data_IF_747670049427
#
_entry.id   IF_747670049427
#
_cell.length_a   1.000
_cell.length_b   1.000
_cell.length_c   1.000
_cell.angle_alpha   90.00
_cell.angle_beta   90.00
_cell.angle_gamma   90.00
#
_symmetry.space_group_name_H-M   'P 1'
#
loop_
_entity.id
_entity.type
_entity.pdbx_description
1 polymer ?
#
# COMPACT_ATOMS: atom_id res chain seq x y z
N UNK A 1 -12.40 -18.62 -23.08
CA UNK A 1 -11.87 -17.75 -22.51
C UNK A 1 -12.71 -17.20 -20.94
N UNK A 2 -14.10 -17.19 -21.12
CA UNK A 2 -14.78 -17.01 -20.30
C UNK A 2 -14.71 -17.95 -18.84
N UNK A 3 -14.77 -18.95 -19.18
CA UNK A 3 -14.51 -20.08 -18.31
C UNK A 3 -13.29 -19.93 -17.44
N UNK A 4 -12.16 -19.98 -18.50
CA UNK A 4 -11.04 -19.90 -17.69
C UNK A 4 -10.74 -18.77 -16.86
N UNK A 5 -11.01 -17.26 -17.60
CA UNK A 5 -10.84 -16.23 -16.74
C UNK A 5 -11.66 -16.23 -15.56
N UNK A 6 -12.88 -16.78 -15.10
CA UNK A 6 -13.69 -17.12 -14.16
C UNK A 6 -12.81 -18.02 -13.13
N UNK A 7 -12.51 -19.22 -13.65
CA UNK A 7 -11.48 -20.03 -13.18
C UNK A 7 -10.50 -19.55 -12.23
N UNK A 8 -9.58 -18.47 -13.08
CA UNK A 8 -8.63 -17.82 -12.49
C UNK A 8 -9.11 -16.90 -11.07
N UNK A 9 -9.60 -16.38 -11.55
CA UNK A 9 -10.61 -15.46 -10.65
C UNK A 9 -10.97 -16.25 -8.88
N UNK A 10 -11.41 -17.17 -9.11
CA UNK A 10 -11.65 -17.95 -8.30
C UNK A 10 -10.48 -18.74 -7.65
N UNK A 11 -9.46 -18.90 -8.32
CA UNK A 11 -8.27 -19.48 -7.94
C UNK A 11 -7.06 -18.10 -6.92
N UNK A 12 -7.94 -16.90 -7.63
CA UNK A 12 -6.98 -15.57 -6.41
C UNK A 12 -7.50 -15.48 -5.52
N UNK A 13 -9.02 -15.67 -4.54
CA UNK A 13 -9.27 -16.22 -3.44
C UNK A 13 -8.36 -17.24 -2.88
N UNK A 14 -8.02 -17.86 -2.81
CA UNK A 14 -7.53 -18.98 -1.50
C UNK A 14 -5.47 -18.96 -2.06
N UNK A 15 -5.46 -18.19 -3.07
CA UNK A 15 -4.00 -17.33 -3.25
C UNK A 15 -3.93 -15.70 -2.48
N UNK A 16 -4.86 -15.34 -2.32
CA UNK A 16 -5.14 -14.11 -1.74
C UNK A 16 -4.72 -15.02 0.33
N UNK A 17 -5.76 -15.22 0.17
CA UNK A 17 -5.75 -15.69 2.09
C UNK A 17 -4.41 -16.87 2.18
N UNK A 18 -3.88 -17.73 1.03
CA UNK A 18 -2.30 -18.19 1.92
C UNK A 18 -1.64 -17.21 2.01
N UNK A 19 -1.28 -16.18 1.22
CA UNK A 19 -0.35 -15.04 1.40
C UNK A 19 -0.68 -14.42 2.50
N UNK A 20 -2.23 -13.67 2.60
CA UNK A 20 -2.32 -13.11 3.93
C UNK A 20 -2.11 -14.08 5.49
N UNK A 21 -2.78 -15.25 5.41
CA UNK A 21 -2.32 -15.84 6.51
C UNK A 21 -0.66 -16.18 6.97
N UNK A 22 -0.15 -16.47 5.86
CA UNK A 22 1.38 -16.64 5.93
C UNK A 22 2.05 -15.67 6.39
N UNK A 23 1.88 -14.30 5.77
CA UNK A 23 2.45 -13.06 5.98
C UNK A 23 2.25 -12.61 7.33
N UNK A 24 0.42 -13.00 7.53
CA UNK A 24 0.04 -12.33 9.04
C UNK A 24 0.75 -13.59 10.51
N UNK A 25 1.08 -14.78 10.04
CA UNK A 25 1.86 -15.19 11.08
C UNK A 25 2.76 -15.06 11.42
N UNK A 26 3.84 -15.12 10.34
CA UNK A 26 4.83 -14.53 10.35
C UNK A 26 5.07 -13.36 10.79
N UNK A 27 4.40 -11.88 10.90
CA UNK A 27 4.57 -10.72 11.67
C UNK A 27 4.33 -11.25 13.08
N UNK A 28 3.61 -11.86 13.54
CA UNK A 28 3.32 -12.62 15.00
C UNK A 28 4.53 -12.97 15.53
N UNK A 29 5.02 -14.19 15.02
CA UNK A 29 6.40 -14.76 15.45
C UNK A 29 7.74 -13.80 15.30
N UNK A 30 7.87 -13.14 15.01
CA UNK A 30 8.93 -12.24 14.81
C UNK A 30 9.15 -11.53 15.87
N UNK A 31 10.23 -11.49 16.74
CA UNK A 31 10.03 -10.80 18.31
C UNK A 31 10.32 -9.57 17.59
N UNK A 32 10.39 -8.69 19.22
CA UNK A 32 9.98 -7.09 18.94
C UNK A 32 8.65 -6.47 18.19
N UNK A 33 7.86 -7.01 19.03
CA UNK A 33 6.39 -6.76 18.29
C UNK A 33 6.07 -5.27 18.62
N UNK A 34 4.85 -4.59 18.18
CA UNK A 34 4.72 -3.13 18.61
C UNK A 34 4.91 -2.66 19.57
N UNK A 35 3.85 -3.91 20.77
CA UNK A 35 3.28 -3.76 22.01
C UNK A 35 4.85 -3.54 23.09
N UNK A 36 6.07 -4.30 22.43
CA UNK A 36 7.42 -4.68 23.04
C UNK A 36 8.08 -3.16 22.95
N UNK A 37 7.94 -2.87 21.50
CA UNK A 37 8.70 -1.80 21.17
C UNK A 37 8.18 -0.27 21.92
N UNK A 38 6.79 -0.23 22.26
CA UNK A 38 6.04 0.92 22.80
C UNK A 38 6.60 0.74 24.59
N UNK A 39 6.19 -0.66 25.08
CA UNK A 39 6.79 -1.05 25.77
C UNK A 39 8.70 -0.64 26.35
N UNK A 40 9.43 -0.39 25.47
CA UNK A 40 10.75 -0.48 25.84
C UNK A 40 10.99 0.87 25.22
N UNK A 41 9.96 1.52 24.38
CA UNK A 41 10.37 3.35 24.13
C UNK A 41 10.37 4.06 25.88
N UNK A 42 9.00 3.33 25.95
CA UNK A 42 8.33 4.26 27.80
C UNK A 42 9.50 4.08 28.95
N UNK A 43 9.78 2.88 28.74
CA UNK A 43 10.82 2.34 29.22
C UNK A 43 11.90 3.28 29.63
N UNK A 44 12.43 3.56 28.35
CA UNK A 44 13.81 4.35 28.00
C UNK A 44 13.55 5.57 27.95
N UNK A 45 12.09 6.51 28.05
CA UNK A 45 11.86 7.65 28.53
C UNK A 45 11.76 8.19 29.53
N UNK A 46 11.19 7.00 30.36
CA UNK A 46 11.60 7.06 32.05
C UNK A 46 12.60 6.77 32.73
N UNK A 47 13.76 6.01 31.96
CA UNK A 47 15.18 6.25 32.40
C UNK A 47 15.57 7.55 31.93
N UNK A 48 15.66 8.28 30.82
CA UNK A 48 15.98 9.55 30.62
C UNK A 48 15.06 10.76 31.64
N UNK A 49 14.20 10.27 31.61
CA UNK A 49 13.77 12.15 32.70
C UNK A 49 14.09 11.64 33.85
N UNK A 50 15.21 11.03 34.40
CA UNK A 50 15.51 11.48 35.61
C UNK A 50 14.94 10.66 36.91
N UNK A 51 13.16 10.47 36.57
CA UNK A 51 12.65 10.30 38.03
C UNK A 51 12.94 8.71 38.58
N UNK A 52 13.55 7.68 37.98
CA UNK A 52 14.28 6.51 38.05
C UNK A 52 15.05 7.10 39.63
N UNK A 53 15.78 7.90 39.64
CA UNK A 53 16.92 8.17 40.82
C UNK A 53 16.68 8.19 41.66
N UNK A 54 15.38 8.40 42.58
CA UNK A 54 15.08 8.70 43.73
C UNK A 54 15.01 7.59 45.04
N UNK A 55 15.07 6.53 44.63
CA UNK A 55 14.75 5.14 45.02
C UNK A 55 16.22 4.10 45.37
N UNK A 56 17.00 4.65 46.21
CA UNK A 56 18.15 3.82 46.26
C UNK A 56 18.06 2.36 46.04
N UNK A 57 19.16 1.28 45.56
CA UNK A 57 19.75 -0.21 45.94
C UNK A 57 18.65 -0.79 44.38
N UNK A 58 19.11 -1.01 43.51
CA UNK A 58 19.15 -2.06 42.48
C UNK A 58 19.26 -1.41 41.15
N UNK A 59 20.77 -1.65 40.58
CA UNK A 59 20.87 -1.12 38.80
C UNK A 59 20.04 -2.72 38.46
N UNK A 60 18.81 -3.12 38.81
CA UNK A 60 17.93 -4.18 38.53
C UNK A 60 16.73 -4.49 38.46
N UNK A 61 16.31 -2.88 38.48
CA UNK A 61 14.82 -2.71 39.17
C UNK A 61 13.75 -2.88 37.63
N UNK A 62 13.38 -4.01 37.50
CA UNK A 62 12.48 -3.95 36.45
C UNK A 62 11.15 -2.66 36.48
N UNK A 63 11.69 -1.84 35.39
CA UNK A 63 10.46 -0.82 35.36
C UNK A 63 9.65 -1.76 35.26
N UNK A 64 8.35 -1.44 36.53
CA UNK A 64 7.10 -2.37 36.04
C UNK A 64 5.78 -1.16 35.56
N UNK A 65 5.62 -1.28 34.90
CA UNK A 65 4.27 -0.86 34.03
C UNK A 65 3.19 -1.40 34.79
N UNK A 66 2.33 -0.33 35.05
CA UNK A 66 0.66 -0.75 35.99
C UNK A 66 0.07 -1.81 35.42
N UNK A 67 -0.31 -2.57 35.64
CA UNK A 67 -1.21 -3.95 35.26
C UNK A 67 -2.20 -3.53 34.47
N UNK A 68 -2.63 -2.21 35.01
CA UNK A 68 -3.89 -1.46 34.16
C UNK A 68 -3.30 -0.97 32.74
N UNK A 69 -2.70 -0.72 32.98
CA UNK A 69 -2.03 0.34 31.59
C UNK A 69 -1.41 -0.64 30.45
N UNK A 70 -0.74 -1.68 31.30
CA UNK A 70 -0.56 -2.80 30.70
C UNK A 70 -1.71 -3.65 29.36
N UNK A 71 -2.60 -3.96 30.45
CA UNK A 71 -4.08 -4.35 29.80
C UNK A 71 -4.59 -3.42 28.93
N UNK A 72 -4.72 -2.06 28.88
CA UNK A 72 -5.04 -1.13 28.07
C UNK A 72 -4.31 -1.18 26.68
N UNK A 73 -2.53 -1.19 26.99
CA UNK A 73 -2.03 -1.20 26.11
C UNK A 73 -1.97 -2.77 24.86
N UNK A 74 -2.18 -3.44 25.69
CA UNK A 74 -2.68 -5.43 25.08
C UNK A 74 -3.85 -4.89 23.97
N UNK A 75 -5.21 -4.10 24.86
CA UNK A 75 -6.24 -3.75 24.03
C UNK A 75 -6.14 -3.09 22.95
N UNK A 76 -5.74 -1.85 22.69
CA UNK A 76 -5.24 -1.51 21.84
C UNK A 76 -4.74 -2.13 20.64
N UNK A 77 -3.58 -2.57 20.81
CA UNK A 77 -2.85 -3.18 19.94
C UNK A 77 -3.75 -4.87 19.71
N UNK A 78 -4.65 -5.24 20.12
CA UNK A 78 -5.70 -6.10 20.35
C UNK A 78 -4.48 -7.60 20.15
N UNK A 79 -3.94 -7.24 21.42
CA UNK A 79 -3.42 -8.47 21.82
C UNK A 79 -3.85 -9.45 23.04
N UNK A 80 -5.14 -8.66 23.52
CA UNK A 80 -5.91 -9.19 24.31
C UNK A 80 -6.93 -10.58 23.58
N UNK A 81 -6.56 -10.69 22.39
CA UNK A 81 -7.74 -11.64 21.34
C UNK A 81 -6.52 -12.73 21.43
N UNK A 82 -6.81 -14.10 20.94
CA UNK A 82 -6.41 -14.98 20.65
C UNK A 82 -5.54 -14.93 18.80
N UNK A 83 -4.32 -14.91 18.60
CA UNK A 83 -4.08 -15.50 17.05
C UNK A 83 -5.11 -14.97 15.82
N UNK A 84 -5.63 -16.42 16.02
CA UNK A 84 -6.47 -16.68 14.93
C UNK A 84 -7.88 -15.63 15.21
N UNK A 85 -8.20 -14.98 16.21
CA UNK A 85 -9.51 -14.01 16.20
C UNK A 85 -8.73 -13.00 15.68
N UNK A 86 -7.33 -12.58 15.95
CA UNK A 86 -6.73 -11.35 15.41
C UNK A 86 -6.90 -11.64 13.96
N UNK A 87 -6.52 -12.75 13.23
CA UNK A 87 -7.00 -12.44 11.94
C UNK A 87 -8.35 -12.41 11.20
N UNK A 88 -8.93 -13.30 11.54
CA UNK A 88 -10.47 -13.15 11.30
C UNK A 88 -10.93 -11.75 11.67
N UNK A 89 -10.71 -11.10 12.58
CA UNK A 89 -11.16 -9.63 12.33
C UNK A 89 -10.40 -8.69 11.52
N UNK A 90 -9.06 -9.23 11.08
CA UNK A 90 -8.42 -8.11 10.48
C UNK A 90 -8.88 -8.98 9.17
N UNK A 91 -9.34 -10.02 8.20
CA UNK A 91 -10.21 -10.25 7.32
C UNK A 91 -11.52 -9.80 7.16
N UNK A 92 -12.05 -9.21 8.22
CA UNK A 92 -13.55 -8.85 8.42
C UNK A 92 -14.62 -9.93 8.17
N UNK A 93 -13.97 -11.07 8.76
CA UNK A 93 -15.22 -12.42 8.89
C UNK A 93 -15.50 -12.74 10.27
N UNK A 94 -14.85 -12.15 11.26
CA UNK A 94 -15.16 -11.96 12.50
C UNK A 94 -15.77 -10.72 13.10
N UNK A 95 -16.66 -10.62 14.00
CA UNK A 95 -17.37 -9.68 14.22
C UNK A 95 -16.31 -8.72 15.44
N UNK A 96 -16.66 -7.34 14.90
CA UNK A 96 -15.59 -6.36 16.04
C UNK A 96 -16.15 -4.94 16.36
N UNK A 97 -15.95 -4.77 17.98
CA UNK A 97 -15.88 -3.98 18.51
C UNK A 97 -15.82 -2.71 17.82
N UNK A 98 -16.72 -1.78 17.60
CA UNK A 98 -16.79 -0.38 16.36
C UNK A 98 -17.48 0.79 17.66
N UNK A 99 -17.12 1.75 17.65
CA UNK A 99 -17.65 2.97 18.08
C UNK A 99 -17.51 3.36 19.93
N UNK A 100 -16.30 2.43 19.97
CA UNK A 100 -16.05 2.02 21.41
C UNK A 100 -15.88 3.50 22.09
N UNK A 101 -17.04 3.64 23.51
CA UNK A 101 -16.78 4.42 24.38
C UNK A 101 -16.89 4.45 25.98
N UNK A 102 -15.98 4.84 26.59
CA UNK A 102 -16.34 4.43 27.90
C UNK A 102 -16.92 5.80 28.82
N UNK A 103 -17.83 5.34 29.41
CA UNK A 103 -18.76 6.59 29.65
C UNK A 103 -19.08 6.21 31.35
N UNK A 104 -19.54 7.41 32.63
CA UNK A 104 -19.89 7.16 34.04
C UNK A 104 -21.73 6.46 33.72
N UNK A 105 -22.33 6.01 34.41
CA UNK A 105 -23.59 5.49 34.52
C UNK A 105 -24.19 7.35 34.81
N UNK A 106 -25.28 6.85 33.80
CA UNK A 106 -25.89 8.09 33.89
C UNK A 106 -25.62 9.49 33.14
N UNK A 107 -24.54 10.16 33.09
CA UNK A 107 -23.80 11.29 32.20
C UNK A 107 -24.04 10.94 30.57
N UNK A 108 -24.82 11.43 29.89
CA UNK A 108 -25.49 11.28 28.48
C UNK A 108 -23.97 12.01 27.64
N UNK A 109 -23.23 11.75 26.67
CA UNK A 109 -22.43 12.03 25.96
C UNK A 109 -22.73 12.10 24.15
N UNK A 110 -22.45 12.93 23.56
CA UNK A 110 -22.16 13.32 22.20
C UNK A 110 -22.36 12.44 21.51
N UNK A 111 -22.62 11.46 20.74
CA UNK A 111 -22.12 10.84 19.66
C UNK A 111 -22.67 11.56 17.95
N UNK A 112 -21.64 11.45 17.28
CA UNK A 112 -21.34 11.81 15.91
C UNK A 112 -22.38 10.61 15.20
N UNK A 113 -23.47 10.90 14.25
CA UNK A 113 -23.83 9.97 13.39
C UNK A 113 -23.38 9.86 11.98
N UNK A 114 -23.63 10.86 11.51
CA UNK A 114 -22.99 11.00 10.11
C UNK A 114 -22.28 12.72 9.70
N UNK A 115 -21.80 12.91 8.24
CA UNK A 115 -21.25 14.46 8.13
C UNK A 115 -22.17 14.34 6.59
N UNK A 116 -23.03 15.53 7.14
CA UNK A 116 -24.20 16.05 5.73
C UNK A 116 -23.33 17.19 5.58
N UNK A 117 -23.01 17.27 4.13
CA UNK A 117 -22.59 18.27 3.13
C UNK A 117 -23.55 19.20 2.82
N UNK A 118 -23.35 20.16 2.89
CA UNK A 118 -24.38 21.51 2.27
C UNK A 118 -23.22 22.68 2.13
N UNK A 119 -23.79 23.10 0.73
CA UNK A 119 -22.64 24.29 -0.27
C UNK A 119 -21.47 23.05 -0.50
N UNK A 120 -20.03 23.79 0.08
CA UNK A 120 -19.12 24.31 0.52
C UNK A 120 -18.38 23.23 1.93
N UNK A 121 -19.50 23.16 3.39
CA UNK A 121 -19.46 23.03 4.37
C UNK A 121 -19.73 21.54 4.46
N UNK A 122 -19.50 21.51 6.04
CA UNK A 122 -19.62 20.28 6.50
C UNK A 122 -20.02 20.77 7.69
N UNK A 123 -21.19 19.61 7.92
CA UNK A 123 -22.26 19.43 9.05
C UNK A 123 -22.36 18.16 9.94
N UNK A 124 -22.04 18.06 11.15
CA UNK A 124 -22.26 16.88 11.75
C UNK A 124 -23.55 16.78 12.38
N UNK A 125 -24.35 15.49 11.77
CA UNK A 125 -25.37 15.24 12.41
C UNK A 125 -24.59 14.45 13.85
N UNK A 126 -25.25 14.94 14.89
CA UNK A 126 -25.26 14.49 16.38
C UNK A 126 -26.24 13.95 17.03
N UNK A 127 -26.02 12.78 17.77
CA UNK A 127 -27.32 12.85 18.96
C UNK A 127 -26.38 12.61 20.12
N UNK A 128 -27.66 12.71 21.69
CA UNK A 128 -27.23 12.10 22.77
C UNK A 128 -27.65 10.54 23.05
N UNK A 129 -26.38 10.18 23.87
CA UNK A 129 -26.33 8.57 24.56
C UNK A 129 -26.39 8.73 25.40
N UNK A 130 -27.25 7.90 26.74
CA UNK A 130 -27.04 7.80 27.86
C UNK A 130 -27.39 6.55 28.53
N UNK A 131 -26.44 5.62 29.25
CA UNK A 131 -26.71 4.67 29.99
C UNK A 131 -27.28 4.50 31.16
N UNK A 132 -28.11 4.12 31.11
CA UNK A 132 -28.70 3.61 32.68
C UNK A 132 -28.83 2.15 33.25
N UNK A 133 -28.79 2.00 34.87
CA UNK A 133 -29.16 1.00 35.28
C UNK A 133 -30.11 0.71 35.83
N UNK A 134 -31.20 -0.32 35.00
CA UNK A 134 -32.45 -0.24 35.34
C UNK A 134 -32.44 -1.75 36.12
N UNK A 135 -32.19 -1.78 37.30
CA UNK A 135 -32.31 -3.11 37.97
C UNK A 135 -31.74 -4.06 37.80
N UNK A 136 -30.21 -3.70 37.79
CA UNK A 136 -28.92 -4.75 37.56
C UNK A 136 -28.69 -4.90 36.21
N UNK A 137 -29.23 -4.66 35.30
CA UNK A 137 -29.37 -4.39 33.41
C UNK A 137 -29.07 -2.81 33.19
N UNK A 138 -28.11 -2.84 32.11
CA UNK A 138 -27.68 -1.43 31.66
C UNK A 138 -28.62 -1.67 30.35
N UNK A 139 -28.97 -0.53 30.10
CA UNK A 139 -29.79 -0.12 29.21
C UNK A 139 -29.11 1.44 28.67
N UNK A 140 -29.07 1.39 27.16
CA UNK A 140 -28.75 2.33 26.28
C UNK A 140 -30.04 3.14 25.86
N UNK A 141 -29.96 4.29 26.18
CA UNK A 141 -31.19 5.33 25.13
C UNK A 141 -30.36 6.57 24.67
N UNK A 142 -31.07 6.67 23.40
CA UNK A 142 -30.30 7.78 22.35
C UNK A 142 -31.92 8.94 22.44
N UNK A 143 -30.91 10.04 22.19
CA UNK A 143 -32.13 10.93 21.56
C UNK A 143 -32.24 10.95 20.09
N UNK A 144 -33.07 12.19 19.69
CA UNK A 144 -33.29 12.68 18.31
C UNK A 144 -31.85 12.64 17.79
N UNK A 145 -31.95 12.75 16.75
CA UNK A 145 -30.89 13.49 15.73
C UNK A 145 -30.85 14.98 15.38
N UNK A 146 -29.60 15.37 15.61
CA UNK A 146 -29.89 17.10 15.24
C UNK A 146 -28.27 17.47 15.16
N UNK A 147 -27.94 18.73 14.97
CA UNK A 147 -27.30 19.39 14.94
C UNK A 147 -26.29 20.76 15.67
N UNK A 148 -25.63 21.22 15.65
CA UNK A 148 -24.91 21.91 16.61
C UNK A 148 -25.81 23.73 16.57
N UNK A 149 -26.72 23.67 15.15
CA UNK A 149 -27.58 24.45 14.73
C UNK A 149 -28.36 24.16 13.86
N UNK A 150 -29.87 24.20 13.80
CA UNK A 150 -30.04 24.15 12.77
C UNK A 150 -29.92 24.52 11.22
N UNK A 151 -30.24 23.44 10.41
CA UNK A 151 -29.80 23.82 8.97
C UNK A 151 -30.39 22.58 7.85
N UNK A 152 -31.09 23.37 6.91
CA UNK A 152 -31.85 22.18 6.22
C UNK A 152 -32.92 21.69 6.78
N UNK A 153 -33.31 20.30 6.73
CA UNK A 153 -34.65 19.76 7.36
C UNK A 153 -33.99 18.99 8.97
N UNK A 154 -32.95 19.36 9.70
CA UNK A 154 -32.04 18.99 10.53
C UNK A 154 -32.22 19.85 11.91
N UNK A 155 -32.79 19.74 12.61
CA UNK A 155 -32.90 20.44 13.89
C UNK A 155 -31.94 20.74 14.61
N UNK A 156 -31.70 21.78 15.89
CA UNK A 156 -30.59 22.09 16.63
C UNK A 156 -31.14 20.84 17.69
N UNK A 157 -29.65 20.02 18.51
CA UNK A 157 -29.91 19.32 18.82
C UNK A 157 -29.55 20.26 20.52
N UNK A 158 -31.15 19.80 21.13
CA UNK A 158 -30.96 20.41 21.93
C UNK A 158 -29.89 20.32 23.06
N UNK A 159 -29.67 20.84 24.51
CA UNK A 159 -28.72 20.20 25.62
C UNK A 159 -29.36 18.58 25.97
N UNK A 160 -29.02 18.19 26.45
CA UNK A 160 -29.22 16.69 27.29
C UNK A 160 -30.04 17.12 28.35
N UNK A 161 -30.47 18.68 29.08
CA UNK A 161 -31.04 18.44 30.24
C UNK A 161 -32.54 18.47 29.63
N UNK A 162 -32.44 19.31 28.41
CA UNK A 162 -33.72 19.80 27.45
C UNK A 162 -34.02 18.67 26.90
N UNK A 163 -33.89 17.19 26.98
CA UNK A 163 -34.11 16.14 26.02
C UNK A 163 -35.42 15.35 27.19
N UNK A 164 -36.68 15.26 26.79
CA UNK A 164 -37.66 14.80 27.52
C UNK A 164 -38.07 13.45 26.82
N UNK A 165 -37.98 13.78 25.41
CA UNK A 165 -38.26 11.58 25.05
C UNK A 165 -36.60 11.51 24.49
N UNK A 166 -36.45 10.09 25.16
CA UNK A 166 -35.06 9.38 25.14
C UNK A 166 -35.76 8.05 25.09
N UNK A 167 -35.29 7.53 23.66
CA UNK A 167 -35.69 6.11 22.86
C UNK A 167 -34.78 5.06 23.60
N UNK A 168 -35.20 3.45 24.33
CA UNK A 168 -34.21 2.63 24.68
C UNK A 168 -33.78 2.00 22.78
N UNK A 169 -32.11 1.56 22.96
CA UNK A 169 -31.68 1.28 21.82
C UNK A 169 -30.93 -0.30 22.48
N UNK A 170 -31.57 -1.56 21.32
CA UNK A 170 -30.81 -2.59 22.13
C UNK A 170 -29.53 -2.42 20.66
N UNK A 171 -29.37 -1.75 19.94
CA UNK A 171 -28.09 -2.09 19.05
C UNK A 171 -27.16 -1.54 19.17
N UNK A 172 -27.02 -1.06 20.71
CA UNK A 172 -25.38 -0.71 21.79
C UNK A 172 -25.12 -2.22 22.50
N UNK A 173 -24.14 -2.71 22.53
CA UNK A 173 -23.31 -3.89 23.47
C UNK A 173 -22.96 -3.03 24.74
N UNK A 174 -23.14 -2.89 26.23
CA UNK A 174 -22.82 -2.84 27.29
C UNK A 174 -21.98 -3.67 27.97
N UNK A 175 -20.85 -3.38 28.59
CA UNK A 175 -19.91 -3.83 29.77
C UNK A 175 -19.57 -3.18 30.97
N UNK A 176 -20.00 -3.87 31.99
CA UNK A 176 -19.16 -2.96 33.63
C UNK A 176 -17.86 -2.92 33.28
N UNK A 177 -16.78 -1.68 33.55
CA UNK A 177 -15.61 -1.57 33.33
C UNK A 177 -15.71 -0.76 34.67
N UNK A 178 -14.21 -0.77 34.95
CA UNK A 178 -13.24 0.01 36.21
C UNK A 178 -13.75 -0.85 37.80
N UNK A 179 -12.51 -0.39 38.25
CA UNK A 179 -12.02 -1.62 39.70
C UNK A 179 -13.92 -1.39 40.70
N UNK A 180 -14.22 -0.32 40.35
CA UNK A 180 -15.20 0.61 41.05
C UNK A 180 -16.95 0.02 40.02
N UNK A 181 -16.68 -0.65 39.12
CA UNK A 181 -17.81 -0.55 38.57
C UNK A 181 -18.65 0.52 37.70
N UNK A 182 -18.30 2.18 38.15
CA UNK A 182 -18.96 2.91 37.99
C UNK A 182 -19.16 3.64 36.13
N UNK A 183 -18.09 2.86 35.58
CA UNK A 183 -17.43 3.14 34.17
C UNK A 183 -18.50 2.00 33.38
N UNK A 184 -18.95 2.43 32.49
CA UNK A 184 -19.58 1.15 31.21
C UNK A 184 -19.10 1.66 29.65
N UNK A 185 -18.36 0.64 29.07
CA UNK A 185 -18.21 0.47 27.77
C UNK A 185 -19.29 0.27 26.92
N UNK A 186 -19.59 1.09 26.22
CA UNK A 186 -20.50 1.12 24.86
C UNK A 186 -19.77 1.25 23.52
N UNK A 187 -20.30 0.19 22.86
CA UNK A 187 -19.72 -0.40 21.44
C UNK A 187 -20.89 -0.83 20.70
N UNK A 188 -20.52 -0.83 19.40
CA UNK A 188 -21.76 -1.71 18.94
C UNK A 188 -20.36 -2.67 17.82
N UNK A 189 -21.68 -3.90 17.51
CA UNK A 189 -20.40 -4.97 16.32
C UNK A 189 -20.83 -4.49 15.24
N UNK A 190 -20.05 -4.75 14.15
CA UNK A 190 -19.94 -4.58 12.72
C UNK A 190 -18.90 -5.83 12.60
N UNK A 191 -18.81 -6.51 10.95
CA UNK A 191 -18.20 -7.32 10.13
C UNK A 191 -17.34 -5.80 9.97
N UNK A 192 -15.87 -5.84 10.43
CA UNK A 192 -14.87 -4.48 9.77
C UNK A 192 -13.88 -5.38 9.52
N UNK A 193 -12.60 -5.36 7.96
CA UNK A 193 -12.05 -5.72 8.23
C UNK A 193 -11.35 -5.81 6.51
N UNK A 194 -10.76 -6.57 6.27
CA UNK A 194 -9.93 -6.40 4.46
C UNK A 194 -11.69 -6.31 3.68
N UNK A 195 -12.15 -7.44 3.22
CA UNK A 195 -13.26 -7.58 2.88
C UNK A 195 -14.58 -6.63 2.89
N UNK A 196 -14.51 -5.51 3.98
CA UNK A 196 -15.38 -4.43 4.01
C UNK A 196 -14.58 -2.95 3.24
N UNK A 197 -13.51 -3.39 2.69
CA UNK A 197 -12.14 -2.50 2.75
C UNK A 197 -12.10 -1.77 3.68
N UNK A 198 -11.67 -2.12 4.86
CA UNK A 198 -11.25 -1.33 6.26
C UNK A 198 -9.85 -2.40 6.84
N UNK A 199 -8.54 -1.55 6.11
CA UNK A 199 -7.22 -2.11 6.20
C UNK A 199 -6.55 -1.91 7.83
N UNK A 200 -7.64 -1.12 8.83
CA UNK A 200 -7.07 -1.11 10.27
C UNK A 200 -6.80 0.45 10.42
N UNK A 201 -6.31 1.08 11.31
CA UNK A 201 -5.79 1.94 11.32
C UNK A 201 -4.70 2.27 11.89
N UNK A 202 -3.44 2.80 11.32
CA UNK A 202 -2.22 3.01 11.24
C UNK A 202 -1.40 3.30 12.89
N UNK A 203 -0.60 2.60 13.56
CA UNK A 203 -0.21 3.13 14.86
C UNK A 203 0.65 3.80 14.92
N UNK A 204 1.66 4.46 14.14
CA UNK A 204 1.93 5.54 13.88
C UNK A 204 1.84 7.15 13.60
N UNK A 205 0.64 6.58 12.77
CA UNK A 205 0.17 7.82 11.87
C UNK A 205 -1.34 8.09 12.85
N UNK A 206 -1.59 7.23 13.14
CA UNK A 206 -3.29 7.45 13.68
C UNK A 206 -4.27 7.60 12.34
N UNK A 207 -4.23 7.35 11.70
CA UNK A 207 -4.77 7.23 10.44
C UNK A 207 -5.34 6.28 9.91
N UNK A 208 -6.83 6.03 9.19
CA UNK A 208 -6.79 4.92 8.44
C UNK A 208 -5.85 4.82 7.51
N UNK A 209 -5.27 3.30 7.42
CA UNK A 209 -4.64 2.70 6.16
C UNK A 209 -4.91 2.98 4.62
N UNK A 210 -6.27 2.87 4.64
CA UNK A 210 -6.79 3.36 3.00
C UNK A 210 -6.24 4.19 2.64
N UNK A 211 -6.46 5.72 3.10
CA UNK A 211 -6.00 7.16 3.29
C UNK A 211 -4.53 6.98 2.82
N UNK A 212 -3.65 6.33 3.83
CA UNK A 212 -2.50 6.77 3.65
C UNK A 212 -1.84 6.10 2.40
N UNK A 213 -2.38 4.95 2.07
CA UNK A 213 -2.21 4.02 0.94
C UNK A 213 -2.62 4.96 -0.42
N UNK A 214 -3.93 5.23 -0.30
CA UNK A 214 -4.34 6.23 -1.36
C UNK A 214 -3.65 7.33 -1.99
N UNK A 215 -3.55 8.31 -1.30
CA UNK A 215 -2.45 9.49 -1.08
C UNK A 215 -1.20 9.40 -2.07
N UNK A 216 -0.35 7.98 -1.85
CA UNK A 216 0.72 7.82 -2.06
C UNK A 216 0.88 6.51 -3.37
N UNK A 217 -0.16 5.88 -3.32
CA UNK A 217 -0.54 5.32 -4.67
C UNK A 217 -0.18 5.74 -5.52
N UNK A 218 -0.39 6.95 -6.41
CA UNK A 218 -0.66 7.78 -7.46
C UNK A 218 1.45 7.81 -7.53
N UNK A 219 1.76 8.29 -6.73
CA UNK A 219 3.36 8.49 -6.47
C UNK A 219 4.06 7.24 -7.28
N UNK A 220 4.28 6.38 -6.64
CA UNK A 220 4.72 4.87 -6.70
C UNK A 220 4.22 4.23 -8.14
N UNK A 221 2.85 4.99 -8.44
CA UNK A 221 2.29 4.46 -10.18
C UNK A 221 3.15 4.85 -10.99
N UNK A 222 3.33 6.72 -10.95
CA UNK A 222 3.94 7.34 -11.50
C UNK A 222 5.47 6.93 -12.04
N UNK A 223 6.14 6.13 -11.17
CA UNK A 223 7.56 5.73 -11.20
C UNK A 223 7.42 4.71 -12.29
N UNK A 224 6.37 3.80 -11.70
CA UNK A 224 7.05 1.99 -12.33
C UNK A 224 6.30 1.97 -13.64
N UNK A 225 5.02 2.86 -14.40
CA UNK A 225 4.43 2.95 -15.10
C UNK A 225 5.38 3.46 -15.76
N UNK A 226 5.79 4.64 -16.03
CA UNK A 226 6.82 6.19 -16.65
C UNK A 226 7.96 5.18 -16.69
N UNK A 227 8.46 4.29 -16.09
CA UNK A 227 9.79 3.40 -15.99
C UNK A 227 9.56 2.00 -16.64
N UNK A 228 8.26 1.39 -16.71
CA UNK A 228 7.84 0.26 -17.73
C UNK A 228 7.83 0.58 -18.99
N UNK A 229 6.90 1.84 -19.26
CA UNK A 229 7.05 2.41 -20.71
C UNK A 229 8.36 3.20 -21.23
N UNK A 230 9.43 3.78 -20.74
CA UNK A 230 10.51 3.93 -21.15
C UNK A 230 11.13 2.41 -21.50
N UNK A 231 11.35 1.64 -20.37
CA UNK A 231 12.37 0.37 -20.64
C UNK A 231 11.82 -0.38 -22.12
N UNK A 232 10.71 -0.23 -21.91
CA UNK A 232 9.77 -0.98 -23.55
C UNK A 232 10.35 -0.23 -25.02
N UNK A 233 10.29 1.06 -24.63
CA UNK A 233 10.66 1.92 -25.76
C UNK A 233 11.96 1.59 -26.11
N UNK A 234 12.97 1.98 -25.19
CA UNK A 234 14.61 1.30 -25.45
C UNK A 234 15.12 0.21 -25.46
N UNK A 235 14.36 -0.81 -24.92
CA UNK A 235 14.98 -2.36 -25.05
C UNK A 235 14.80 -2.72 -26.12
N UNK A 236 13.13 -2.59 -26.41
CA UNK A 236 12.74 -3.29 -27.40
C UNK A 236 13.28 -2.81 -28.95
N UNK A 237 13.46 -1.62 -29.07
CA UNK A 237 14.27 -1.08 -30.49
C UNK A 237 15.88 -1.62 -30.32
N UNK A 238 16.43 -1.22 -29.43
CA UNK A 238 17.58 -2.12 -29.08
C UNK A 238 18.48 -3.70 -28.85
N UNK A 239 16.85 -4.30 -28.59
CA UNK A 239 17.09 -5.70 -28.84
C UNK A 239 16.79 -6.07 -30.43
N UNK A 240 16.09 -5.54 -30.96
CA UNK A 240 15.76 -5.65 -32.58
C UNK A 240 17.19 -4.81 -33.31
N UNK A 241 17.68 -4.25 -32.65
CA UNK A 241 19.14 -3.89 -33.44
C UNK A 241 20.23 -4.86 -33.16
N UNK A 242 20.59 -5.60 -32.12
CA UNK A 242 21.10 -5.93 -31.74
C UNK A 242 21.19 -7.28 -32.65
N UNK A 243 20.00 -7.83 -32.29
CA UNK A 243 19.69 -9.44 -33.50
C UNK A 243 20.11 -9.42 -34.84
N UNK A 244 19.39 -7.84 -35.24
CA UNK A 244 19.90 -7.85 -36.55
C UNK A 244 21.30 -7.97 -36.94
N UNK A 245 21.87 -6.95 -36.35
CA UNK A 245 24.03 -6.84 -36.02
C UNK A 245 24.18 -8.31 -35.34
N UNK A 246 23.65 -8.92 -34.95
CA UNK A 246 24.76 -10.11 -34.53
C UNK A 246 25.92 -10.77 -34.84
N UNK A 247 26.67 -10.51 -33.69
CA UNK A 247 27.78 -11.22 -33.79
C UNK A 247 28.91 -9.88 -34.52
N UNK A 248 28.02 -8.36 -34.17
CA UNK A 248 28.84 -7.33 -34.62
C UNK A 248 29.63 -6.96 -33.68
N UNK A 249 30.33 -5.69 -33.83
CA UNK A 249 31.28 -4.62 -32.81
C UNK A 249 29.79 -4.22 -31.81
N UNK A 250 29.20 -4.20 -32.62
CA UNK A 250 27.98 -3.15 -32.25
C UNK A 250 26.74 -3.90 -31.00
N UNK A 251 26.75 -4.95 -31.36
CA UNK A 251 25.87 -6.14 -30.37
C UNK A 251 26.95 -6.33 -28.93
N UNK A 252 28.11 -6.58 -29.61
CA UNK A 252 29.34 -7.02 -28.45
C UNK A 252 29.35 -5.65 -27.27
N UNK A 253 29.76 -4.46 -28.38
CA UNK A 253 29.78 -3.31 -27.01
C UNK A 253 28.24 -3.24 -26.49
N UNK A 254 27.59 -3.15 -27.49
CA UNK A 254 26.19 -2.81 -26.00
C UNK A 254 25.82 -3.96 -25.30
N UNK A 255 26.22 -4.83 -25.55
CA UNK A 255 25.77 -6.23 -24.13
C UNK A 255 26.91 -5.49 -23.23
N UNK A 256 28.02 -5.02 -23.47
CA UNK A 256 29.11 -4.81 -22.24
C UNK A 256 28.25 -3.70 -21.40
N UNK A 257 27.72 -2.62 -22.13
CA UNK A 257 27.18 -1.39 -21.45
C UNK A 257 25.58 -2.21 -20.54
N UNK A 258 24.70 -2.82 -21.03
CA UNK A 258 23.45 -3.25 -20.83
C UNK A 258 24.47 -4.40 -19.43
N UNK A 259 25.16 -5.51 -19.61
CA UNK A 259 25.77 -6.11 -18.53
C UNK A 259 25.96 -5.56 -17.49
N UNK A 260 26.70 -4.04 -17.36
CA UNK A 260 27.90 -3.61 -16.83
C UNK A 260 26.92 -2.49 -16.02
N UNK A 261 25.60 -2.11 -16.82
CA UNK A 261 24.74 -1.43 -16.02
C UNK A 261 23.76 -2.08 -15.38
N UNK A 262 23.27 -3.76 -15.73
CA UNK A 262 22.25 -4.85 -14.58
C UNK A 262 22.88 -4.84 -13.65
N UNK A 263 24.77 -4.46 -13.31
CA UNK A 263 25.80 -4.98 -12.32
C UNK A 263 25.04 -4.45 -11.07
N UNK A 264 24.63 -3.01 -11.48
CA UNK A 264 24.11 -1.84 -10.62
C UNK A 264 23.33 -1.93 -10.13
N UNK A 265 22.45 -2.22 -8.43
CA UNK A 265 21.69 -2.21 -8.54
C UNK A 265 20.90 -0.26 -8.20
N UNK A 266 19.41 -0.96 -9.06
CA UNK A 266 19.21 0.25 -9.39
C UNK A 266 18.97 1.62 -8.43
N UNK A 267 18.91 1.51 -6.99
CA UNK A 267 18.90 2.59 -5.65
C UNK A 267 21.04 2.67 -5.65
N UNK A 268 21.88 2.22 -6.06
CA UNK A 268 23.03 2.39 -5.94
C UNK A 268 23.46 3.42 -7.38
N UNK A 269 23.05 2.86 -7.92
CA UNK A 269 22.95 3.88 -9.29
C UNK A 269 22.37 5.74 -9.20
N UNK A 270 21.21 5.26 -8.62
CA UNK A 270 20.59 6.56 -8.08
C UNK A 270 21.17 7.42 -7.37
N UNK A 271 21.93 6.68 -6.11
CA UNK A 271 22.70 7.51 -5.45
C UNK A 271 24.16 8.55 -6.58
N UNK A 272 24.74 7.84 -7.17
CA UNK A 272 25.78 8.23 -8.15
C UNK A 272 25.04 9.17 -9.35
N UNK A 273 23.74 8.84 -9.63
CA UNK A 273 23.04 10.22 -10.26
C UNK A 273 22.57 10.93 -9.70
N UNK A 274 22.36 10.69 -8.25
CA UNK A 274 22.47 12.09 -7.40
C UNK A 274 23.76 12.65 -7.06
N UNK A 275 24.55 11.94 -6.65
CA UNK A 275 26.16 13.07 -6.57
C UNK A 275 26.41 13.73 -8.10
N UNK A 276 26.41 13.01 -9.18
CA UNK A 276 26.87 13.37 -10.02
C UNK A 276 26.19 14.48 -10.74
N UNK A 277 24.80 14.41 -10.59
CA UNK A 277 23.60 15.40 -11.39
C UNK A 277 23.12 16.15 -10.39
N UNK A 278 23.05 16.20 -9.02
CA UNK A 278 22.28 16.84 -7.94
C UNK A 278 23.32 17.79 -6.81
N UNK A 279 22.16 18.70 -6.59
CA UNK A 279 23.17 19.60 -5.17
C UNK A 279 24.02 19.85 -5.52
N UNK A 280 24.99 19.72 -6.66
CA UNK A 280 26.12 20.77 -7.08
C UNK A 280 27.46 20.03 -6.68
N UNK A 281 27.69 18.97 -6.34
CA UNK A 281 28.54 18.45 -5.71
C UNK A 281 29.92 18.41 -7.28
N UNK A 282 28.73 18.07 -8.50
CA UNK A 282 29.39 17.99 -9.50
C UNK A 282 28.52 18.56 -10.69
N UNK A 283 27.43 18.17 -11.18
CA UNK A 283 26.80 18.96 -12.63
C UNK A 283 25.49 19.52 -11.68
N UNK A 284 25.01 20.51 -11.45
CA UNK A 284 24.35 20.83 -10.18
C UNK A 284 22.41 21.08 -11.32
N UNK A 285 22.71 19.79 -11.82
CA UNK A 285 21.58 19.94 -13.03
C UNK A 285 20.11 19.49 -12.71
N UNK A 286 19.60 18.62 -11.55
CA UNK A 286 18.37 17.70 -11.23
C UNK A 286 18.59 18.08 -9.12
N UNK A 287 17.06 18.03 -9.28
CA UNK A 287 16.94 18.53 -7.84
C UNK A 287 17.30 16.73 -7.03
N UNK A 288 17.83 17.05 -5.53
CA UNK A 288 18.09 15.78 -4.83
C UNK A 288 16.93 15.31 -4.34
N UNK A 289 16.11 15.26 -4.68
CA UNK A 289 14.84 14.13 -4.15
C UNK A 289 13.45 14.96 -4.73
N UNK A 290 12.48 14.23 -3.89
CA UNK A 290 10.73 14.69 -3.69
C UNK A 290 10.15 14.73 -5.25
N UNK A 291 9.03 14.38 -4.90
CA UNK A 291 8.20 14.17 -6.42
C UNK A 291 7.79 15.88 -7.29
N UNK A 292 7.91 16.15 -6.35
CA UNK A 292 7.38 17.62 -7.16
C UNK A 292 8.16 18.93 -6.32
N UNK A 293 8.39 19.73 -6.81
CA UNK A 293 9.10 21.05 -5.79
C UNK A 293 7.87 21.65 -4.97
N UNK A 294 7.84 22.36 -3.90
CA UNK A 294 6.83 23.28 -2.89
C UNK A 294 6.17 24.00 -3.48
N UNK A 295 6.40 24.16 -4.67
CA UNK A 295 5.64 25.86 -5.56
C UNK A 295 4.78 25.45 -6.84
N UNK A 296 5.42 24.26 -6.76
CA UNK A 296 4.54 23.13 -8.35
C UNK A 296 3.04 23.86 -8.56
N UNK A 297 2.15 24.08 -7.40
CA UNK A 297 0.82 24.51 -7.50
C UNK A 297 0.85 26.01 -8.18
N UNK A 298 1.56 26.66 -8.02
CA UNK A 298 1.94 28.35 -8.48
C UNK A 298 2.31 28.36 -9.81
N UNK A 299 3.27 27.21 -10.22
CA UNK A 299 3.96 26.80 -11.71
C UNK A 299 2.37 27.12 -12.74
N UNK A 300 3.17 27.68 -14.04
CA UNK A 300 2.43 27.52 -15.27
C UNK A 300 2.40 26.01 -15.75
N UNK A 301 1.89 25.45 -16.65
CA UNK A 301 1.58 23.66 -17.35
C UNK A 301 3.26 23.67 -17.56
N UNK A 302 3.79 24.80 -18.39
CA UNK A 302 5.38 24.12 -19.11
C UNK A 302 6.13 24.43 -18.03
N UNK A 303 6.04 24.80 -16.42
CA UNK A 303 6.65 24.96 -15.33
C UNK A 303 6.35 23.60 -14.42
N UNK A 304 5.27 23.21 -14.33
CA UNK A 304 4.88 21.83 -13.89
C UNK A 304 5.21 20.80 -14.39
N UNK A 305 5.63 20.93 -15.71
CA UNK A 305 5.68 19.55 -16.92
C UNK A 305 7.36 19.66 -16.51
N UNK A 306 8.14 20.72 -16.92
CA UNK A 306 9.86 20.58 -16.53
C UNK A 306 10.21 20.31 -14.67
N UNK A 307 9.37 20.90 -13.94
CA UNK A 307 9.55 20.68 -12.75
C UNK A 307 9.39 19.07 -12.60
N UNK A 308 8.31 18.31 -13.04
CA UNK A 308 8.07 17.09 -12.75
C UNK A 308 9.03 15.99 -13.38
N UNK A 309 9.53 16.40 -14.24
CA UNK A 309 10.68 15.93 -15.69
C UNK A 309 11.81 15.64 -14.98
N UNK A 310 12.38 16.59 -14.37
CA UNK A 310 13.33 17.31 -13.54
C UNK A 310 13.59 16.36 -12.13
N UNK A 311 12.53 16.04 -11.07
CA UNK A 311 12.40 15.37 -10.39
C UNK A 311 12.38 14.04 -10.35
N UNK A 312 11.77 13.81 -11.68
CA UNK A 312 11.17 11.50 -11.75
C UNK A 312 12.30 11.15 -12.96
N UNK A 313 13.39 11.96 -13.40
CA UNK A 313 14.02 11.76 -14.36
C UNK A 313 15.16 10.48 -13.94
N UNK A 314 15.93 11.12 -12.57
CA UNK A 314 17.05 10.21 -11.68
C UNK A 314 15.85 8.88 -11.60
N UNK A 315 15.42 8.90 -10.62
CA UNK A 315 14.70 8.02 -10.12
C UNK A 315 14.09 6.79 -10.77
N UNK A 316 13.49 7.80 -12.20
CA UNK A 316 13.03 6.54 -13.29
C UNK A 316 14.18 6.09 -14.16
N UNK A 317 15.26 6.36 -14.14
CA UNK A 317 16.34 5.56 -14.59
C UNK A 317 16.83 4.89 -13.62
N UNK A 318 17.18 5.13 -12.40
CA UNK A 318 17.53 4.01 -11.18
C UNK A 318 16.35 2.88 -11.28
N UNK A 319 14.92 3.20 -11.47
CA UNK A 319 13.99 1.98 -11.57
C UNK A 319 13.91 1.29 -12.82
N UNK A 320 14.61 1.67 -14.11
CA UNK A 320 13.89 1.20 -15.69
C UNK A 320 15.40 0.06 -15.47
N UNK A 321 16.49 0.58 -14.55
CA UNK A 321 18.02 -0.60 -14.93
C UNK A 321 18.17 -1.63 -14.49
N UNK A 322 17.15 -2.42 -13.69
CA UNK A 322 17.00 -3.61 -13.43
C UNK A 322 15.97 -4.52 -14.42
N UNK A 323 15.21 -3.76 -15.12
CA UNK A 323 14.51 -4.54 -16.31
C UNK A 323 15.49 -4.44 -17.73
N UNK A 324 16.24 -3.27 -17.72
CA UNK A 324 16.66 -2.72 -19.23
C UNK A 324 17.47 -4.29 -19.62
N UNK A 325 18.23 -5.10 -19.13
CA UNK A 325 18.88 -6.29 -19.50
C UNK A 325 18.47 -7.16 -19.81
N UNK A 326 17.35 -7.44 -18.94
CA UNK A 326 16.54 -8.88 -19.22
C UNK A 326 16.14 -8.42 -20.45
N UNK A 327 14.80 -7.43 -20.31
CA UNK A 327 14.11 -6.70 -21.78
C UNK A 327 14.83 -6.93 -23.17
N UNK A 328 15.93 -5.98 -23.00
CA UNK A 328 17.23 -5.89 -24.43
C UNK A 328 17.33 -7.81 -24.86
N UNK A 329 17.69 -8.18 -23.95
CA UNK A 329 18.23 -9.82 -24.42
C UNK A 329 17.26 -10.50 -24.78
N UNK A 330 16.39 -10.57 -23.81
CA UNK A 330 14.77 -11.38 -24.05
C UNK A 330 14.33 -10.83 -25.66
N UNK A 331 14.19 -9.96 -25.74
CA UNK A 331 13.59 -9.00 -27.27
C UNK A 331 14.75 -9.48 -28.21
N UNK A 332 16.12 -9.46 -27.99
CA UNK A 332 17.61 -10.22 -28.99
C UNK A 332 16.89 -11.96 -29.15
N UNK A 333 16.86 -12.28 -28.14
CA UNK A 333 17.11 -14.18 -28.63
C UNK A 333 15.73 -14.43 -28.92
N UNK A 334 14.31 -13.82 -28.44
CA UNK A 334 12.92 -14.58 -29.13
C UNK A 334 13.45 -13.85 -31.16
N UNK A 335 14.02 -12.59 -30.66
CA UNK A 335 14.00 -12.37 -32.77
C UNK A 335 14.81 -13.10 -33.22
N UNK A 336 16.40 -13.56 -32.61
CA UNK A 336 17.12 -15.09 -33.41
C UNK A 336 16.77 -16.36 -33.49
N UNK A 337 15.72 -16.68 -32.77
CA UNK A 337 14.75 -17.70 -32.50
C UNK A 337 13.88 -17.49 -33.54
N UNK A 338 12.91 -16.32 -33.70
CA UNK A 338 11.71 -16.23 -34.78
C UNK A 338 12.30 -16.31 -36.20
N UNK A 339 13.62 -15.28 -36.63
CA UNK A 339 14.32 -15.27 -37.84
C UNK A 339 14.74 -16.76 -38.17
N UNK A 340 15.05 -18.12 -37.73
CA UNK A 340 15.30 -19.31 -37.27
C UNK A 340 14.27 -19.87 -37.95
N UNK A 341 13.72 -19.35 -38.03
CA UNK A 341 11.95 -20.09 -38.29
C UNK A 341 11.42 -21.16 -39.80
N UNK A 342 10.72 -22.01 -39.77
CA UNK A 342 10.31 -22.35 -41.03
C UNK A 342 9.58 -20.91 -42.02
N UNK A 343 8.75 -20.74 -40.92
CA UNK A 343 7.47 -19.05 -41.67
C UNK A 343 8.15 -17.99 -42.08
N UNK A 344 9.91 -17.66 -41.60
CA UNK A 344 10.74 -17.00 -42.05
C UNK A 344 11.37 -17.65 -43.58
N UNK A 345 11.39 -18.64 -43.22
CA UNK A 345 12.07 -18.77 -44.51
C UNK A 345 10.90 -18.77 -46.00
N UNK A 346 9.69 -19.52 -45.40
CA UNK A 346 8.97 -19.11 -46.40
C UNK A 346 8.74 -17.71 -47.16
N UNK A 347 8.78 -17.00 -46.06
CA UNK A 347 8.55 -15.47 -46.18
C UNK A 347 9.15 -15.23 -47.27
N UNK A 348 10.56 -15.61 -47.36
CA UNK A 348 11.67 -15.24 -48.17
C UNK A 348 11.68 -15.86 -49.38
N UNK A 349 10.68 -17.22 -49.93
CA UNK A 349 10.49 -17.85 -50.39
C UNK A 349 9.77 -17.37 -51.87
N UNK A 350 9.04 -16.29 -51.17
CA UNK A 350 7.76 -16.50 -51.76
C UNK A 350 8.00 -14.16 -51.90
N UNK A 351 9.47 -14.22 -52.00
CA UNK A 351 10.14 -13.03 -52.69
C UNK A 351 9.82 -11.80 -51.83
N UNK A 352 9.51 -11.86 -50.58
CA UNK A 352 9.14 -11.18 -49.53
C UNK A 352 11.01 -10.07 -49.27
N UNK A 353 10.70 -8.60 -49.46
CA UNK A 353 12.22 -8.22 -49.00
C UNK A 353 12.66 -8.15 -47.26
N UNK A 354 13.80 -8.14 -47.38
CA UNK A 354 14.39 -8.69 -45.64
C UNK A 354 13.95 -7.98 -45.00
N UNK A 355 13.46 -6.57 -45.01
CA UNK A 355 12.91 -5.39 -44.02
C UNK A 355 11.35 -5.64 -43.95
N UNK A 356 10.64 -6.34 -44.63
CA UNK A 356 9.55 -6.48 -44.62
C UNK A 356 9.35 -8.04 -43.91
N UNK A 357 10.15 -9.38 -44.24
CA UNK A 357 10.38 -10.54 -43.45
C UNK A 357 10.46 -10.09 -41.81
N UNK A 358 11.56 -9.48 -41.50
CA UNK A 358 12.18 -9.17 -40.43
C UNK A 358 11.15 -8.18 -39.42
N UNK A 359 10.57 -7.20 -39.88
CA UNK A 359 9.75 -5.93 -38.97
C UNK A 359 8.50 -6.64 -39.17
N UNK A 360 7.79 -6.99 -40.07
CA UNK A 360 6.34 -7.47 -40.37
C UNK A 360 6.12 -8.69 -39.65
N UNK A 361 6.81 -9.98 -40.05
CA UNK A 361 6.67 -11.35 -39.72
C UNK A 361 7.42 -11.35 -38.34
N UNK A 362 8.59 -11.35 -38.37
CA UNK A 362 9.80 -12.11 -36.96
C UNK A 362 9.52 -10.90 -36.51
N UNK A 363 9.61 -9.73 -36.00
CA UNK A 363 9.46 -8.52 -34.73
C UNK A 363 8.04 -9.08 -34.20
N UNK A 364 7.06 -8.84 -35.40
CA UNK A 364 5.84 -9.50 -34.27
C UNK A 364 5.41 -10.50 -33.55
N UNK A 365 6.23 -11.75 -33.91
CA UNK A 365 5.83 -12.85 -33.15
C UNK A 365 6.77 -12.88 -31.75
N UNK A 366 8.40 -12.38 -32.09
CA UNK A 366 9.10 -12.24 -31.26
C UNK A 366 8.86 -11.38 -29.87
N UNK A 367 7.86 -10.53 -30.06
CA UNK A 367 6.71 -9.34 -28.84
C UNK A 367 6.10 -10.30 -28.14
N UNK A 368 5.64 -11.45 -28.27
CA UNK A 368 4.61 -11.86 -27.86
C UNK A 368 4.87 -12.50 -26.38
N UNK A 369 6.64 -13.34 -26.00
CA UNK A 369 6.84 -13.27 -24.73
C UNK A 369 7.37 -11.84 -23.71
N UNK A 370 7.37 -10.88 -24.48
CA UNK A 370 7.50 -9.53 -24.18
C UNK A 370 5.93 -8.94 -23.75
N UNK A 371 5.15 -9.19 -24.45
CA UNK A 371 3.68 -8.72 -23.87
C UNK A 371 2.91 -9.92 -22.99
N UNK A 372 3.77 -11.02 -22.65
CA UNK A 372 3.13 -11.88 -22.07
C UNK A 372 3.97 -11.31 -20.49
N UNK A 373 4.95 -11.17 -20.71
CA UNK A 373 5.78 -10.83 -19.21
C UNK A 373 5.14 -9.06 -18.72
N UNK A 374 4.21 -8.90 -18.85
CA UNK A 374 4.04 -7.23 -18.97
C UNK A 374 3.22 -7.27 -17.03
N UNK A 375 2.47 -8.79 -16.66
CA UNK A 375 1.68 -8.59 -15.45
C UNK A 375 2.82 -8.77 -14.79
N UNK A 376 3.93 -9.58 -14.91
CA UNK A 376 5.13 -9.88 -13.87
C UNK A 376 5.46 -8.15 -13.26
N UNK A 377 5.89 -7.32 -14.17
CA UNK A 377 6.39 -6.19 -14.24
C UNK A 377 5.23 -5.05 -13.33
N UNK A 378 4.17 -5.50 -13.78
CA UNK A 378 3.20 -4.87 -13.58
C UNK A 378 3.56 -5.00 -11.57
N UNK A 379 3.41 -6.37 -10.87
CA UNK A 379 3.50 -7.00 -10.03
C UNK A 379 5.07 -6.31 -9.25
N UNK A 380 6.14 -6.06 -9.74
CA UNK A 380 7.56 -5.55 -9.59
C UNK A 380 7.31 -3.99 -9.63
N UNK A 381 6.34 -2.94 -10.10
CA UNK A 381 6.42 -1.70 -10.46
C UNK A 381 5.57 -1.56 -9.01
N UNK A 382 4.69 -1.92 -8.72
CA UNK A 382 3.59 -1.71 -7.34
C UNK A 382 4.21 -2.22 -5.78
N UNK A 383 5.27 -3.23 -6.14
CA UNK A 383 6.12 -3.52 -5.00
C UNK A 383 7.53 -2.81 -4.55
N UNK A 384 7.03 -1.33 -5.48
CA UNK A 384 7.90 -0.47 -4.60
C UNK A 384 9.19 -0.81 -4.20
N UNK A 385 10.18 -0.19 -4.99
CA UNK A 385 11.46 -0.01 -4.23
C UNK A 385 11.84 0.85 -3.99
N UNK A 386 11.40 0.52 -2.34
CA UNK A 386 11.82 1.71 -1.20
C UNK A 386 13.00 2.17 -1.06
N UNK A 387 13.90 1.48 -1.38
CA UNK A 387 15.39 2.13 -1.34
C UNK A 387 15.51 2.97 -2.24
N UNK A 388 15.10 3.07 -3.10
CA UNK A 388 15.48 4.00 -4.75
C UNK A 388 14.30 5.11 -3.71
N UNK A 389 12.83 4.53 -3.23
CA UNK A 389 11.85 5.84 -3.14
C UNK A 389 12.76 6.76 -1.64
N UNK A 390 13.20 5.75 -0.80
CA UNK A 390 14.20 6.57 0.45
C UNK A 390 15.73 7.07 -0.28
N UNK A 391 16.20 6.75 -1.40
CA UNK A 391 17.22 7.47 -2.02
C UNK A 391 16.56 8.86 -2.39
N UNK A 392 16.01 9.07 -3.10
CA UNK A 392 15.16 9.99 -3.87
C UNK A 392 14.17 10.70 -2.57
N UNK A 393 14.49 10.20 -1.47
CA UNK A 393 13.32 11.15 -0.74
C UNK A 393 11.83 11.29 -1.31
N UNK A 394 11.35 10.39 -2.04
CA UNK A 394 10.02 9.85 -2.32
C UNK A 394 9.05 8.99 -1.71
N UNK A 395 8.26 9.73 -1.05
CA UNK A 395 7.16 9.61 -0.05
C UNK A 395 6.01 8.83 -0.70
N UNK A 396 6.11 7.59 -1.37
CA UNK A 396 5.57 6.41 -2.25
C UNK A 396 4.85 5.42 -0.95
N UNK A 397 4.23 4.46 -1.74
CA UNK A 397 4.33 3.10 -0.86
C UNK A 397 4.84 2.61 -0.23
N UNK A 398 6.22 1.96 -1.16
CA UNK A 398 7.46 1.18 -0.65
C UNK A 398 8.20 1.31 0.52
N UNK A 399 8.45 3.50 0.47
CA UNK A 399 8.63 3.85 1.55
C UNK A 399 7.74 3.54 2.86
N UNK A 400 6.41 4.00 2.91
CA UNK A 400 5.48 3.80 3.70
C UNK A 400 5.86 2.12 4.55
N UNK A 401 5.38 1.48 3.35
CA UNK A 401 5.78 0.26 3.88
C UNK A 401 7.24 -0.13 4.38
N UNK A 402 7.79 0.49 3.90
CA UNK A 402 9.25 0.64 4.78
C UNK A 402 9.22 0.78 6.07
N UNK A 403 8.55 2.01 6.30
CA UNK A 403 8.64 2.75 7.50
C UNK A 403 7.97 2.19 8.86
N UNK A 404 6.84 1.18 8.24
CA UNK A 404 5.76 0.61 9.26
C UNK A 404 6.40 -0.60 9.26
N UNK A 405 7.64 -1.44 8.70
CA UNK A 405 8.06 -2.55 8.90
C UNK A 405 8.93 -2.04 10.28
N UNK A 406 9.66 -1.25 10.05
CA UNK A 406 10.99 -0.38 11.05
C UNK A 406 9.95 -0.32 12.46
N UNK A 407 8.87 0.68 12.30
CA UNK A 407 8.36 0.86 13.56
C UNK A 407 7.52 0.55 13.87
N UNK A 408 7.25 -0.86 13.45
CA UNK A 408 6.37 -2.54 13.75
C UNK A 408 4.83 -1.87 13.60
N UNK A 409 4.40 -0.91 12.55
CA UNK A 409 3.13 -0.69 12.32
C UNK A 409 2.80 -1.73 10.83
N UNK A 410 2.24 -3.14 11.90
CA UNK A 410 1.45 -4.05 11.47
C UNK A 410 -0.08 -3.93 10.66
N UNK A 411 -0.97 -2.78 10.91
CA UNK A 411 -1.55 -2.23 10.13
C UNK A 411 -1.65 -1.86 8.66
N UNK A 412 -0.10 -0.71 8.64
CA UNK A 412 0.15 -0.31 7.52
C UNK A 412 0.60 -1.70 6.84
N UNK A 413 1.70 -2.47 7.20
CA UNK A 413 2.24 -3.62 6.98
C UNK A 413 1.56 -4.74 5.90
N UNK A 414 0.41 -5.00 7.32
CA UNK A 414 -0.80 -6.04 6.32
C UNK A 414 -1.36 -5.03 5.30
N UNK A 415 -2.05 -4.12 5.30
CA UNK A 415 -2.24 -3.33 4.56
C UNK A 415 -1.54 -3.35 2.84
N UNK A 416 0.04 -2.81 2.90
CA UNK A 416 0.90 -3.13 1.71
C UNK A 416 0.85 -4.42 1.07
N UNK A 417 0.90 -5.79 2.22
CA UNK A 417 0.79 -6.80 1.71
C UNK A 417 -0.80 -7.20 0.38
N UNK A 418 -1.55 -6.61 1.20
CA UNK A 418 -3.06 -6.58 0.88
C UNK A 418 -2.92 -6.08 -0.69
N UNK A 419 -2.47 -5.04 -0.93
CA UNK A 419 -2.23 -4.17 -1.91
C UNK A 419 -1.75 -4.12 -3.10
N UNK A 420 -0.52 -4.97 -2.23
CA UNK A 420 0.73 -5.61 -3.48
C UNK A 420 0.19 -6.88 -3.98
N UNK A 421 -0.91 -8.19 -2.90
CA UNK A 421 -1.16 -9.13 -3.54
C UNK A 421 -2.03 -8.81 -4.47
N UNK A 422 -3.29 -7.94 -4.29
CA UNK A 422 -4.28 -7.57 -4.95
C UNK A 422 -3.90 -7.30 -6.67
N UNK A 423 -2.40 -6.10 -6.67
CA UNK A 423 -2.33 -5.92 -7.69
C UNK A 423 -1.56 -7.02 -8.49
N UNK A 424 -0.17 -7.84 -7.81
CA UNK A 424 0.23 -8.73 -8.47
C UNK A 424 -1.28 -9.71 -9.23
N UNK A 425 -2.01 -10.39 -8.19
CA UNK A 425 -3.01 -11.24 -8.93
C UNK A 425 -3.95 -10.55 -10.52
N UNK A 426 -3.92 -9.15 -10.24
CA UNK A 426 -4.59 -8.11 -11.33
C UNK A 426 -3.33 -8.87 -12.17
N UNK A 427 -2.68 -8.16 -12.21
CA UNK A 427 -1.33 -8.17 -13.11
C UNK A 427 -1.16 -9.69 -13.58
N UNK A 428 -1.01 -10.85 -12.84
CA UNK A 428 -1.33 -11.87 -13.60
C UNK A 428 -2.46 -12.31 -14.61
N UNK A 429 -3.16 -11.49 -14.03
CA UNK A 429 -4.72 -12.03 -14.96
C UNK A 429 -4.49 -10.99 -16.12
N UNK A 430 -4.22 -9.82 -15.99
CA UNK A 430 -3.51 -9.49 -17.17
C UNK A 430 -2.92 -9.45 -18.77
N UNK A 431 -1.85 -10.16 -17.88
CA UNK A 431 -0.87 -11.00 -18.37
C UNK A 431 -1.51 -12.17 -19.38
N UNK A 432 -2.37 -12.73 -18.48
CA UNK A 432 -2.89 -13.98 -19.23
C UNK A 432 -4.07 -13.23 -20.51
N UNK A 433 -4.64 -12.94 -20.13
CA UNK A 433 -5.47 -11.68 -21.10
C UNK A 433 -4.75 -11.49 -22.21
N UNK A 434 -3.33 -10.97 -22.18
CA UNK A 434 -2.33 -10.24 -23.29
C UNK A 434 -1.89 -11.71 -24.15
N UNK A 435 -1.54 -12.77 -23.39
CA UNK A 435 -1.55 -13.89 -24.03
C UNK A 435 -2.01 -14.53 -25.00
N UNK A 436 -4.03 -14.69 -24.43
CA UNK A 436 -4.97 -15.41 -25.27
C UNK A 436 -5.07 -14.41 -26.17
N UNK A 437 -4.60 -13.20 -26.30
CA UNK A 437 -5.40 -12.11 -27.36
C UNK A 437 -4.21 -11.92 -28.57
N UNK A 438 -2.69 -12.21 -27.97
CA UNK A 438 -1.89 -12.33 -28.74
C UNK A 438 -1.49 -13.62 -29.47
N UNK A 439 -1.86 -14.90 -29.24
CA UNK A 439 -2.01 -16.61 -29.86
C UNK A 439 -3.09 -16.71 -29.62
N UNK A 440 -4.14 -16.84 -30.67
CA UNK A 440 -5.32 -17.24 -30.77
C UNK A 440 -5.70 -18.93 -30.65
N UNK A 441 -4.15 -19.68 -30.77
CA UNK A 441 -4.15 -20.90 -30.88
C UNK A 441 -4.08 -21.57 -29.42
N UNK A 442 -3.76 -20.83 -28.25
CA UNK A 442 -4.19 -21.30 -27.14
C UNK A 442 -5.54 -21.10 -26.34
N UNK A 443 -6.25 -22.72 -26.94
CA UNK A 443 -7.10 -22.97 -25.95
C UNK A 443 -6.85 -22.94 -24.42
N UNK A 444 -7.38 -22.19 -23.92
CA UNK A 444 -7.88 -22.33 -22.43
C UNK A 444 -8.92 -23.06 -22.26
N UNK A 445 -8.30 -24.92 -21.81
CA UNK A 445 -9.25 -25.42 -21.61
C UNK A 445 -9.70 -25.12 -19.90
#
# INVERSE_FOLDING_TARGET
MFSYIIRRILLMIPTFIGITIMFFFILQIVPGGPLEQEILKLKQAQMQSGEAGASGSSMEGEIEISPEAMEKMKKFYGFDKPIIVRYLLWLGVWPRDIDEKEVSIGEPYRFNVEYVKDGNDLYELQKWIKVEDQNGELEVFESGIGADFAFQDYPELPDYTEIEDWYPVSSWNTDRIGANQDSVRVYKTRLSGIFTGNLGESYTFREPVVDLVMERLHISAYFGIVGMFLSYLICIPLGIYKAIKHNSFFDAATSVIVFVGYSIPGFALGILLLMFFGGGSFWDVFPLGDFRSPNFEEMDFMGKVYDQISHTILPIISWSIGSFATLTVLMKNSLLENLGSDYVRTAFSKGLSERRVIFIHAVRNSLIPLATGIGGIIGVIFAGSYLIEKTFNIDGIGLLGFNALINRDYPISLGFLVVGSVIKLIGNLISDMCYAAIDPRIRFK
#
